data_IF_320801343490
#
_entry.id   IF_320801343490
#
_cell.length_a   1.000
_cell.length_b   1.000
_cell.length_c   1.000
_cell.angle_alpha   90.00
_cell.angle_beta   90.00
_cell.angle_gamma   90.00
#
_symmetry.space_group_name_H-M   'P 1'
#
loop_
_entity.id
_entity.type
_entity.pdbx_description
1 polymer ?
#
# COMPACT_ATOMS: atom_id res chain seq x y z
N UNK A 1 43.31 -18.98 -6.13
CA UNK A 1 41.65 -18.44 -5.44
C UNK A 1 41.36 -17.13 -6.03
N UNK A 2 42.16 -16.03 -6.51
CA UNK A 2 42.26 -15.04 -6.60
C UNK A 2 40.76 -14.91 -8.16
N UNK A 3 40.49 -15.67 -8.28
CA UNK A 3 39.79 -15.56 -9.96
C UNK A 3 38.00 -15.50 -8.90
N UNK A 4 37.83 -16.56 -8.14
CA UNK A 4 36.86 -16.61 -7.28
C UNK A 4 36.02 -15.42 -6.54
N UNK A 5 36.87 -14.46 -5.92
CA UNK A 5 36.90 -13.37 -5.49
C UNK A 5 36.08 -12.25 -6.03
N UNK A 6 36.83 -12.49 -7.39
CA UNK A 6 36.72 -11.57 -8.58
C UNK A 6 35.29 -11.75 -8.99
N UNK A 7 34.77 -12.61 -8.65
CA UNK A 7 33.43 -13.12 -9.00
C UNK A 7 32.49 -12.39 -8.25
N UNK A 8 32.80 -11.98 -7.08
CA UNK A 8 31.65 -11.13 -6.24
C UNK A 8 31.83 -9.36 -6.37
N UNK A 9 32.92 -8.89 -7.61
CA UNK A 9 32.88 -7.90 -8.01
C UNK A 9 31.29 -7.26 -8.09
N UNK A 10 30.52 -8.04 -9.60
CA UNK A 10 29.40 -6.88 -9.29
C UNK A 10 28.44 -7.09 -8.38
N UNK A 11 28.26 -8.06 -7.43
CA UNK A 11 27.03 -7.62 -6.31
C UNK A 11 27.85 -6.53 -5.30
N UNK A 12 29.23 -6.43 -4.87
CA UNK A 12 29.65 -5.69 -4.47
C UNK A 12 29.09 -4.01 -5.05
N UNK A 13 29.26 -4.06 -6.50
CA UNK A 13 29.20 -3.15 -7.09
C UNK A 13 27.33 -2.39 -7.19
N UNK A 14 26.56 -3.51 -7.38
CA UNK A 14 25.06 -3.73 -7.07
C UNK A 14 24.65 -2.69 -5.93
N UNK A 15 24.90 -3.36 -5.00
CA UNK A 15 25.06 -2.66 -3.24
C UNK A 15 25.47 -1.17 -3.10
N UNK A 16 26.75 -0.88 -3.32
CA UNK A 16 27.11 0.25 -3.57
C UNK A 16 26.13 1.17 -4.25
N UNK A 17 25.49 0.90 -5.29
CA UNK A 17 24.50 1.17 -6.28
C UNK A 17 23.04 1.88 -5.76
N UNK A 18 22.62 0.88 -5.01
CA UNK A 18 21.71 1.09 -4.03
C UNK A 18 21.63 1.92 -3.11
N UNK A 19 22.90 2.18 -2.77
CA UNK A 19 23.16 3.47 -1.40
C UNK A 19 23.49 4.76 -1.96
N UNK A 20 23.79 4.98 -3.44
CA UNK A 20 23.60 6.31 -3.68
C UNK A 20 22.40 6.93 -4.28
N UNK A 21 22.36 7.97 -3.38
CA UNK A 21 21.40 9.15 -3.49
C UNK A 21 21.45 9.85 -4.93
N UNK A 22 20.35 9.63 -5.86
CA UNK A 22 20.21 10.19 -7.05
C UNK A 22 18.92 9.84 -7.99
N UNK A 23 19.09 9.87 -9.30
CA UNK A 23 18.05 9.43 -10.24
C UNK A 23 17.46 8.18 -9.75
N UNK A 24 16.50 7.64 -8.55
CA UNK A 24 16.06 6.66 -8.57
C UNK A 24 15.38 5.49 -9.42
N UNK A 25 14.94 5.92 -10.46
CA UNK A 25 14.85 4.95 -11.83
C UNK A 25 16.09 4.37 -12.81
N UNK A 26 17.34 5.66 -12.84
CA UNK A 26 17.97 5.08 -13.38
C UNK A 26 19.04 4.30 -12.41
N UNK A 27 19.01 4.58 -11.45
CA UNK A 27 19.64 3.35 -10.33
C UNK A 27 19.62 1.99 -10.29
N UNK A 28 18.38 1.85 -10.46
CA UNK A 28 17.31 0.72 -10.36
C UNK A 28 17.48 -0.02 -11.68
N UNK A 29 17.50 0.42 -12.56
CA UNK A 29 17.61 -0.14 -13.84
C UNK A 29 18.96 -0.70 -14.44
N UNK A 30 20.02 0.20 -13.69
CA UNK A 30 21.57 -0.03 -13.62
C UNK A 30 21.98 -1.00 -12.90
N UNK A 31 21.58 -1.21 -11.25
CA UNK A 31 21.54 -2.61 -10.87
C UNK A 31 20.84 -3.46 -11.30
N UNK A 32 19.53 -3.91 -11.76
CA UNK A 32 18.89 -4.74 -12.37
C UNK A 32 19.36 -5.47 -13.21
N UNK A 33 20.29 -4.58 -14.20
CA UNK A 33 20.93 -5.41 -15.75
C UNK A 33 19.94 -6.02 -16.49
N UNK A 34 19.92 -5.99 -17.62
CA UNK A 34 19.22 -6.04 -18.86
C UNK A 34 19.17 -7.36 -19.15
N UNK A 35 20.42 -8.17 -18.93
CA UNK A 35 20.79 -9.59 -19.75
C UNK A 35 20.25 -10.88 -19.11
N UNK A 36 19.40 -11.01 -18.26
CA UNK A 36 18.87 -12.39 -18.04
C UNK A 36 17.62 -12.51 -16.89
N UNK A 37 17.25 -11.59 -16.04
CA UNK A 37 16.20 -11.62 -15.55
C UNK A 37 14.94 -10.64 -16.23
N UNK A 38 13.60 -11.78 -17.14
CA UNK A 38 11.96 -10.64 -17.51
C UNK A 38 11.49 -11.96 -16.97
N UNK A 39 11.33 -13.24 -16.43
CA UNK A 39 10.14 -14.26 -16.44
C UNK A 39 10.37 -14.59 -15.04
N UNK A 40 9.54 -13.78 -13.94
CA UNK A 40 8.77 -14.20 -12.79
C UNK A 40 7.43 -14.98 -12.97
N UNK A 41 7.10 -15.97 -13.50
CA UNK A 41 5.46 -16.42 -13.40
C UNK A 41 5.12 -16.25 -12.06
N UNK A 42 3.84 -15.99 -12.40
CA UNK A 42 2.53 -15.96 -11.54
C UNK A 42 2.37 -17.29 -10.84
N UNK A 43 2.84 -16.79 -9.13
CA UNK A 43 3.13 -18.60 -8.55
C UNK A 43 1.81 -18.00 -7.22
N UNK A 44 1.05 -19.35 -6.84
CA UNK A 44 0.26 -18.62 -5.76
C UNK A 44 0.97 -17.88 -4.28
N UNK A 45 0.30 -17.61 -3.65
CA UNK A 45 0.35 -16.62 -2.82
C UNK A 45 0.92 -17.29 -1.40
N UNK A 46 0.46 -18.61 -1.48
CA UNK A 46 1.03 -19.76 -0.18
C UNK A 46 2.56 -20.20 -0.59
N UNK A 47 2.36 -20.52 -1.88
CA UNK A 47 3.45 -21.06 -2.56
C UNK A 47 4.78 -20.24 -2.60
N UNK A 48 4.26 -18.76 -2.96
CA UNK A 48 5.40 -18.10 -3.14
C UNK A 48 6.25 -17.98 -1.04
N UNK A 49 5.23 -17.43 -0.40
CA UNK A 49 5.37 -17.50 1.08
C UNK A 49 6.51 -18.50 1.58
N UNK A 50 6.02 -20.12 1.40
CA UNK A 50 6.50 -20.76 1.43
C UNK A 50 8.19 -20.88 1.05
N UNK A 51 8.25 -20.58 -0.29
CA UNK A 51 9.69 -20.63 -0.98
C UNK A 51 10.50 -19.63 -0.21
N UNK A 52 9.85 -18.29 0.07
CA UNK A 52 10.84 -17.27 0.77
C UNK A 52 11.26 -17.75 2.14
N UNK A 53 9.93 -18.46 3.05
CA UNK A 53 10.75 -19.41 4.62
C UNK A 53 11.96 -20.74 4.29
N UNK A 54 11.33 -21.25 2.89
CA UNK A 54 12.70 -22.09 2.68
C UNK A 54 14.18 -21.40 2.40
N UNK A 55 13.79 -20.65 1.58
CA UNK A 55 15.15 -19.40 0.79
C UNK A 55 15.58 -18.90 2.03
N UNK A 56 14.82 -18.30 3.09
CA UNK A 56 15.23 -17.84 4.64
C UNK A 56 16.09 -18.77 5.15
N UNK A 57 15.37 -20.13 5.58
CA UNK A 57 15.98 -21.15 5.84
C UNK A 57 17.36 -21.49 5.41
N UNK A 58 18.01 -21.43 4.29
CA UNK A 58 19.03 -22.28 3.75
C UNK A 58 19.66 -20.59 3.62
N UNK A 59 19.26 -20.11 3.46
CA UNK A 59 20.62 -18.46 3.60
C UNK A 59 20.94 -18.99 4.95
N UNK A 60 20.16 -18.65 6.15
CA UNK A 60 20.76 -19.16 7.71
C UNK A 60 21.40 -20.26 7.94
N UNK A 61 21.09 -21.09 7.46
CA UNK A 61 22.11 -22.23 7.52
C UNK A 61 23.46 -22.42 6.98
N UNK A 62 23.65 -21.21 5.46
CA UNK A 62 24.81 -21.20 4.73
C UNK A 62 25.44 -20.06 5.40
N UNK A 63 24.99 -19.36 6.39
CA UNK A 63 25.79 -17.74 7.31
C UNK A 63 26.66 -18.69 8.35
N UNK A 64 25.83 -19.86 8.62
CA UNK A 64 26.22 -20.23 9.57
C UNK A 64 27.48 -20.79 9.40
N UNK A 65 27.51 -22.13 8.39
CA UNK A 65 28.66 -22.63 8.08
C UNK A 65 29.65 -21.61 7.83
N UNK A 66 29.52 -20.46 6.82
CA UNK A 66 30.46 -19.62 6.72
C UNK A 66 30.93 -19.02 8.17
N UNK A 67 30.19 -18.68 9.13
CA UNK A 67 30.58 -18.75 10.25
C UNK A 67 31.46 -19.80 11.18
N UNK A 68 30.98 -20.96 10.50
CA UNK A 68 32.16 -21.86 11.26
C UNK A 68 33.66 -21.94 10.72
N UNK A 69 33.66 -21.69 9.24
CA UNK A 69 34.86 -22.03 8.29
C UNK A 69 35.22 -20.46 8.64
N UNK A 70 34.92 -19.54 8.91
CA UNK A 70 35.77 -18.18 9.71
C UNK A 70 36.41 -18.63 10.85
N UNK A 71 36.11 -19.43 11.97
CA UNK A 71 37.08 -19.71 12.96
C UNK A 71 38.17 -20.48 12.34
N UNK A 72 37.97 -21.33 11.05
CA UNK A 72 38.60 -22.32 11.05
C UNK A 72 40.02 -21.57 10.10
N UNK A 73 39.70 -20.51 9.33
CA UNK A 73 40.93 -20.36 8.93
C UNK A 73 41.63 -18.83 9.71
N UNK A 74 43.00 -18.94 10.11
CA UNK A 74 43.93 -18.20 10.67
C UNK A 74 43.74 -17.32 9.71
N UNK A 75 44.06 -15.75 10.96
CA UNK A 75 44.03 -14.64 10.44
C UNK A 75 45.29 -14.00 9.60
N UNK A 76 46.14 -15.24 9.39
CA UNK A 76 47.75 -14.95 8.98
C UNK A 76 47.89 -14.98 7.63
N UNK A 77 47.94 -13.63 6.63
CA UNK A 77 47.75 -13.70 5.35
C UNK A 77 48.67 -13.89 4.17
N UNK A 78 50.08 -14.29 5.15
CA UNK A 78 51.37 -14.77 5.03
C UNK A 78 51.56 -16.10 3.91
N UNK A 79 50.59 -16.90 3.76
CA UNK A 79 50.31 -18.14 3.55
C UNK A 79 49.32 -18.56 2.36
N UNK A 80 49.09 -17.29 1.91
CA UNK A 80 48.34 -17.05 0.32
C UNK A 80 48.98 -18.17 -0.88
N UNK A 81 49.91 -18.48 -0.97
CA UNK A 81 50.82 -19.46 -1.89
C UNK A 81 50.39 -20.70 -2.27
N UNK A 82 49.93 -21.38 -1.17
CA UNK A 82 48.79 -22.37 -1.28
C UNK A 82 47.92 -23.04 -1.93
N UNK A 83 47.93 -23.51 -3.27
CA UNK A 83 46.70 -23.96 -3.95
C UNK A 83 45.78 -25.03 -3.46
N UNK A 84 46.01 -24.99 -1.97
CA UNK A 84 45.82 -26.61 -1.21
C UNK A 84 44.78 -25.91 -0.11
N UNK A 85 44.70 -25.04 0.27
CA UNK A 85 43.34 -23.61 1.14
C UNK A 85 42.13 -24.23 0.93
N UNK A 86 41.92 -25.23 0.91
CA UNK A 86 40.51 -26.14 0.69
C UNK A 86 39.53 -24.72 1.96
N UNK A 87 39.94 -25.07 2.84
CA UNK A 87 38.95 -24.12 3.92
C UNK A 87 38.21 -22.99 3.05
N UNK A 88 39.44 -21.98 2.99
CA UNK A 88 39.37 -20.70 1.98
C UNK A 88 38.36 -20.86 0.89
N UNK A 89 38.45 -22.04 -0.25
CA UNK A 89 37.92 -22.07 -1.27
C UNK A 89 36.12 -22.56 -1.18
N UNK A 90 36.31 -23.59 -0.21
CA UNK A 90 34.97 -23.81 -0.03
C UNK A 90 34.13 -22.39 1.14
N UNK A 91 34.94 -21.56 1.98
CA UNK A 91 34.30 -20.14 2.48
C UNK A 91 33.78 -19.72 0.98
N UNK A 92 34.70 -19.55 0.07
CA UNK A 92 34.34 -18.28 -1.39
C UNK A 92 32.86 -18.80 -2.05
N UNK A 93 32.82 -20.04 -2.29
CA UNK A 93 31.86 -21.04 -2.74
C UNK A 93 30.47 -20.72 -1.85
N UNK A 94 31.03 -21.04 -0.68
CA UNK A 94 29.53 -20.40 -0.04
C UNK A 94 28.75 -18.85 0.27
N UNK A 95 30.06 -17.84 0.53
CA UNK A 95 29.70 -16.93 0.13
C UNK A 95 28.73 -16.22 -1.43
N UNK A 96 29.51 -16.88 -2.19
CA UNK A 96 28.91 -16.41 -3.61
C UNK A 96 27.19 -17.22 -3.75
N UNK A 97 27.43 -18.23 -3.25
CA UNK A 97 25.94 -19.39 -3.12
C UNK A 97 24.66 -18.20 -1.84
N UNK A 98 25.46 -17.65 -1.14
CA UNK A 98 24.70 -17.06 -0.11
C UNK A 98 24.27 -15.39 -1.20
N UNK A 99 25.06 -15.22 -1.71
CA UNK A 99 24.94 -13.46 -2.46
C UNK A 99 24.00 -13.95 -3.55
N UNK A 100 24.05 -14.87 -4.33
CA UNK A 100 22.92 -15.06 -5.27
C UNK A 100 21.39 -15.67 -4.63
N UNK A 101 21.42 -15.63 -3.28
CA UNK A 101 20.34 -15.86 -2.81
C UNK A 101 19.62 -14.40 -2.65
N UNK A 102 20.96 -13.76 -2.23
CA UNK A 102 20.91 -11.74 -1.85
C UNK A 102 20.50 -11.42 -3.61
N UNK A 103 20.81 -11.71 -4.29
CA UNK A 103 20.50 -11.09 -5.73
C UNK A 103 19.21 -11.39 -5.92
N UNK A 104 18.62 -12.63 -5.99
CA UNK A 104 17.40 -13.13 -6.24
C UNK A 104 16.13 -12.22 -5.60
N UNK A 105 16.46 -11.84 -4.60
CA UNK A 105 15.69 -11.47 -3.28
C UNK A 105 15.40 -9.85 -3.48
N UNK A 106 17.00 -9.00 -4.03
CA UNK A 106 17.01 -8.02 -4.66
C UNK A 106 16.44 -7.48 -5.85
N UNK A 107 16.39 -8.77 -6.87
CA UNK A 107 15.80 -8.07 -8.21
C UNK A 107 14.93 -8.48 -7.69
N UNK A 108 13.88 -9.48 -6.98
CA UNK A 108 12.60 -9.26 -6.85
C UNK A 108 11.91 -7.50 -6.27
N UNK A 109 12.35 -7.26 -5.34
CA UNK A 109 12.36 -5.76 -4.91
C UNK A 109 12.21 -4.96 -5.71
N UNK A 110 13.62 -4.74 -6.75
CA UNK A 110 13.94 -4.02 -7.96
C UNK A 110 12.76 -3.84 -8.90
N UNK A 111 12.38 -5.25 -9.60
CA UNK A 111 11.03 -5.34 -10.30
C UNK A 111 10.16 -4.58 -9.81
N UNK A 112 9.42 -4.94 -8.76
CA UNK A 112 8.20 -4.51 -8.21
C UNK A 112 8.69 -2.99 -7.45
N UNK A 113 9.63 -2.54 -7.57
CA UNK A 113 9.80 -0.90 -7.06
C UNK A 113 10.04 0.15 -8.24
N UNK A 114 10.86 -0.32 -9.61
CA UNK A 114 10.64 -0.02 -11.37
C UNK A 114 8.77 -0.34 -11.33
N UNK A 115 8.28 -0.63 -11.00
CA UNK A 115 6.71 -1.14 -11.57
C UNK A 115 5.99 -0.65 -11.11
N UNK A 116 6.10 0.07 -9.55
CA UNK A 116 5.32 0.75 -8.96
C UNK A 116 6.29 2.58 -9.16
N UNK A 117 7.35 2.66 -9.59
CA UNK A 117 7.65 3.97 -9.69
C UNK A 117 7.11 4.38 -11.59
N UNK A 118 7.46 3.12 -12.25
CA UNK A 118 6.75 3.35 -13.66
C UNK A 118 4.99 3.82 -13.73
N UNK A 119 4.38 3.02 -12.63
CA UNK A 119 2.79 3.45 -12.56
C UNK A 119 2.40 4.93 -11.88
N UNK A 120 3.25 5.36 -10.59
CA UNK A 120 2.85 6.36 -10.12
C UNK A 120 3.38 7.68 -10.95
N UNK A 121 4.35 7.56 -11.99
CA UNK A 121 4.90 8.59 -12.96
C UNK A 121 3.35 8.96 -14.10
N UNK A 122 2.52 7.39 -14.08
CA UNK A 122 1.74 7.76 -14.96
C UNK A 122 0.15 8.43 -13.75
N UNK A 123 0.45 8.30 -12.62
CA UNK A 123 -0.47 9.25 -11.93
C UNK A 123 -0.49 10.33 -11.63
N UNK A 124 0.79 11.03 -11.61
CA UNK A 124 1.00 12.46 -11.66
C UNK A 124 0.52 13.31 -12.78
N UNK A 125 0.20 12.66 -14.17
CA UNK A 125 -0.28 13.59 -14.77
C UNK A 125 -1.74 14.04 -14.72
N UNK A 126 -2.48 14.80 -14.54
CA UNK A 126 -3.59 15.19 -13.79
C UNK A 126 -4.69 14.56 -14.83
N UNK A 127 -5.75 13.85 -14.13
CA UNK A 127 -6.99 13.38 -14.97
C UNK A 127 -7.49 14.94 -15.63
N UNK A 128 -6.76 14.74 -17.51
CA UNK A 128 -7.68 15.38 -18.34
C UNK A 128 -8.74 15.46 -17.97
N UNK A 129 -9.13 16.72 -18.20
CA UNK A 129 -10.76 16.89 -17.71
C UNK A 129 -11.24 15.69 -18.74
N UNK A 130 -12.06 14.55 -18.31
CA UNK A 130 -12.78 13.83 -19.77
C UNK A 130 -14.10 14.65 -20.02
N UNK A 131 -14.10 15.24 -21.27
CA UNK A 131 -15.16 16.09 -21.69
C UNK A 131 -16.42 15.07 -20.91
N UNK A 132 -17.01 15.15 -20.42
CA UNK A 132 -18.15 14.27 -19.67
C UNK A 132 -19.17 15.20 -20.48
N UNK A 133 -20.47 14.88 -21.68
CA UNK A 133 -20.57 15.32 -22.83
C UNK A 133 -22.31 15.77 -21.37
N UNK A 134 -22.38 15.58 -20.17
CA UNK A 134 -23.58 15.71 -19.29
C UNK A 134 -23.61 16.88 -18.98
N UNK A 135 -22.43 17.76 -19.09
CA UNK A 135 -21.99 18.95 -18.48
C UNK A 135 -22.54 20.30 -19.09
N UNK A 136 -22.78 19.77 -20.58
CA UNK A 136 -23.14 20.95 -21.78
C UNK A 136 -24.78 21.48 -22.09
N UNK A 137 -25.51 20.87 -21.16
CA UNK A 137 -26.91 21.44 -21.45
C UNK A 137 -27.63 21.93 -19.68
N UNK A 138 -27.07 22.58 -19.68
CA UNK A 138 -27.96 23.65 -18.58
C UNK A 138 -27.97 24.84 -18.51
N UNK A 139 -28.19 25.23 -19.92
CA UNK A 139 -27.76 26.72 -20.00
C UNK A 139 -29.37 26.81 -21.03
N UNK A 140 -30.94 26.97 -19.98
CA UNK A 140 -32.11 27.63 -20.74
C UNK A 140 -33.19 26.69 -20.18
N UNK A 141 -33.70 27.40 -18.90
CA UNK A 141 -34.85 27.35 -18.69
C UNK A 141 -35.38 27.87 -17.29
N UNK A 142 -35.64 29.09 -17.69
CA UNK A 142 -35.83 30.38 -16.22
C UNK A 142 -37.62 29.52 -15.27
N UNK A 143 -36.78 29.82 -14.02
CA UNK A 143 -37.90 30.17 -12.96
C UNK A 143 -38.49 28.83 -12.36
N UNK A 144 -37.58 28.68 -10.69
CA UNK A 144 -38.45 28.56 -10.07
C UNK A 144 -37.68 28.56 -8.50
N UNK A 145 -37.49 29.37 -7.41
CA UNK A 145 -37.86 29.24 -6.46
C UNK A 145 -36.38 27.85 -5.67
N UNK A 146 -35.34 28.71 -5.10
CA UNK A 146 -34.70 27.69 -4.55
C UNK A 146 -33.59 28.25 -3.85
N UNK A 147 -33.77 28.73 -2.18
CA UNK A 147 -32.58 29.25 -1.38
C UNK A 147 -31.37 29.67 -1.50
N UNK A 148 -30.73 30.84 -0.80
CA UNK A 148 -29.69 31.22 -0.90
C UNK A 148 -28.30 29.89 -0.52
N UNK A 149 -28.24 29.04 -1.34
CA UNK A 149 -26.61 28.08 -1.15
C UNK A 149 -25.60 29.72 -0.93
N UNK A 150 -24.68 29.05 0.28
CA UNK A 150 -23.59 30.19 0.10
C UNK A 150 -22.14 29.53 -0.95
N UNK A 151 -22.18 30.64 -2.13
CA UNK A 151 -21.22 30.92 -2.81
C UNK A 151 -19.94 30.16 -2.14
N UNK A 152 -19.79 28.95 -3.12
CA UNK A 152 -18.41 28.50 -3.37
C UNK A 152 -17.03 28.82 -3.45
N UNK A 153 -16.91 30.14 -3.49
CA UNK A 153 -16.23 31.13 -4.11
C UNK A 153 -15.04 31.16 -2.57
N UNK A 154 -15.13 30.73 -1.36
CA UNK A 154 -14.50 30.71 -0.41
C UNK A 154 -13.42 30.27 -0.80
N UNK A 155 -12.75 29.16 -0.89
CA UNK A 155 -11.90 28.83 -0.71
C UNK A 155 -10.57 29.11 -1.80
N UNK A 156 -10.55 29.78 -2.63
CA UNK A 156 -9.44 30.53 -3.33
C UNK A 156 -9.38 32.38 -2.51
N UNK A 157 -7.94 31.50 -2.25
CA UNK A 157 -7.29 32.80 -2.15
C UNK A 157 -7.04 34.00 -2.49
N UNK A 158 -7.17 33.91 -3.87
CA UNK A 158 -6.73 34.74 -5.17
C UNK A 158 -8.47 34.70 -5.71
N UNK A 159 -9.55 34.60 -5.78
CA UNK A 159 -10.92 33.95 -6.53
C UNK A 159 -11.79 34.68 -5.81
N UNK A 160 -12.12 35.86 -4.84
CA UNK A 160 -12.64 36.60 -4.34
C UNK A 160 -13.08 37.97 -5.86
N UNK A 161 -14.02 38.32 -5.77
CA UNK A 161 -14.39 39.81 -7.03
C UNK A 161 -13.15 40.93 -6.38
N UNK A 162 -12.68 40.73 -5.47
CA UNK A 162 -11.77 41.93 -4.94
C UNK A 162 -9.93 41.41 -5.91
N UNK A 163 -10.22 40.28 -6.50
CA UNK A 163 -9.44 40.45 -7.66
C UNK A 163 -8.99 41.53 -9.11
N UNK A 164 -10.39 41.94 -8.97
CA UNK A 164 -10.24 42.75 -10.46
C UNK A 164 -9.49 44.23 -10.17
N UNK A 165 -9.68 44.95 -8.70
CA UNK A 165 -8.90 46.10 -8.53
C UNK A 165 -7.41 45.94 -7.73
N UNK A 166 -6.50 45.89 -8.35
CA UNK A 166 -5.01 45.92 -7.97
C UNK A 166 -4.79 46.97 -7.28
N UNK A 167 -5.48 47.45 -5.60
CA UNK A 167 -5.03 48.13 -4.71
C UNK A 167 -4.07 47.76 -3.64
N UNK A 168 -2.33 48.09 -3.54
CA UNK A 168 -1.27 47.41 -2.34
C UNK A 168 -1.78 47.49 -1.18
N UNK A 169 -1.71 46.09 -0.43
CA UNK A 169 -2.73 45.92 0.70
C UNK A 169 -1.74 47.02 1.79
N UNK A 170 -0.16 46.95 1.09
CA UNK A 170 0.66 48.09 2.01
C UNK A 170 1.35 49.48 1.21
N UNK A 171 1.86 49.96 2.39
CA UNK A 171 2.24 50.90 1.69
C UNK A 171 3.92 50.90 1.04
N UNK A 172 4.71 51.32 0.49
CA UNK A 172 5.91 51.17 0.20
C UNK A 172 6.88 51.17 1.64
N UNK A 173 6.34 51.83 2.81
CA UNK A 173 6.74 51.85 3.86
C UNK A 173 6.96 50.68 4.82
N UNK A 174 5.46 49.91 4.30
CA UNK A 174 4.93 48.75 5.38
C UNK A 174 4.13 49.07 6.25
N UNK A 175 3.57 50.22 6.03
CA UNK A 175 2.37 50.14 6.81
C UNK A 175 0.80 49.51 5.99
N UNK A 176 -0.11 48.92 6.65
CA UNK A 176 -1.32 48.34 6.24
C UNK A 176 -2.10 50.02 5.96
N UNK A 177 -2.45 49.79 4.52
CA UNK A 177 -3.58 50.94 4.20
C UNK A 177 -5.00 50.56 4.77
N UNK A 178 -5.33 49.44 5.36
CA UNK A 178 -6.89 49.12 6.00
C UNK A 178 -6.90 48.30 7.04
N UNK A 179 -8.09 49.60 8.05
CA UNK A 179 -7.85 48.45 9.22
C UNK A 179 -8.73 47.00 9.06
N UNK A 180 -8.18 46.46 9.20
CA UNK A 180 -8.63 44.82 9.56
C UNK A 180 -9.55 44.49 11.11
N UNK A 181 -10.52 44.46 10.89
CA UNK A 181 -11.40 43.91 12.53
C UNK A 181 -10.74 42.50 12.93
N UNK A 182 -10.02 42.26 13.86
CA UNK A 182 -9.67 40.78 14.64
C UNK A 182 -10.79 40.00 15.11
N UNK A 183 -12.00 39.79 14.38
CA UNK A 183 -13.27 38.88 15.37
C UNK A 183 -12.64 37.69 15.33
N UNK A 184 -13.45 37.13 16.23
CA UNK A 184 -12.96 35.86 17.18
C UNK A 184 -13.41 34.42 15.89
N UNK A 185 -12.74 34.66 14.77
CA UNK A 185 -12.49 33.59 13.46
C UNK A 185 -11.34 32.69 14.30
N UNK A 186 -10.67 32.90 15.12
CA UNK A 186 -9.34 31.49 15.73
C UNK A 186 -9.74 30.22 15.76
N UNK A 187 -11.16 30.48 16.08
CA UNK A 187 -11.95 28.93 16.56
C UNK A 187 -12.61 28.37 14.95
N UNK A 188 -12.43 29.06 14.36
CA UNK A 188 -12.82 28.47 12.71
C UNK A 188 -12.16 28.26 11.77
N UNK A 189 -11.23 29.26 11.73
CA UNK A 189 -9.54 28.69 11.40
C UNK A 189 -8.98 27.47 11.95
N UNK A 190 -9.24 27.36 12.70
CA UNK A 190 -8.71 25.83 13.89
C UNK A 190 -10.00 25.07 13.36
N UNK A 191 -10.63 24.84 13.16
CA UNK A 191 -12.11 24.13 12.43
C UNK A 191 -11.67 23.68 10.77
N UNK A 192 -10.98 24.46 10.33
CA UNK A 192 -11.00 24.26 8.63
C UNK A 192 -9.55 23.75 8.27
N UNK A 193 -8.24 24.02 9.49
CA UNK A 193 -7.01 23.48 9.44
C UNK A 193 -6.99 21.75 8.80
N UNK A 194 -7.76 20.95 9.61
CA UNK A 194 -7.95 19.91 9.58
C UNK A 194 -9.42 19.09 8.13
N UNK A 195 -8.86 18.94 7.31
CA UNK A 195 -10.20 18.73 6.11
C UNK A 195 -9.64 17.88 5.68
N UNK A 196 -10.24 16.43 5.06
CA UNK A 196 -9.98 15.49 4.40
C UNK A 196 -9.80 15.37 3.51
N UNK A 197 -7.98 15.50 3.01
CA UNK A 197 -7.61 15.40 2.09
C UNK A 197 -6.52 14.35 2.28
N UNK A 198 -5.54 14.48 3.17
CA UNK A 198 -5.22 13.05 4.26
C UNK A 198 -4.92 13.47 5.54
N UNK A 199 -6.22 12.73 6.31
CA UNK A 199 -5.85 12.45 7.86
C UNK A 199 -5.45 11.50 7.77
N UNK A 200 -4.18 11.22 8.69
CA UNK A 200 -3.99 9.87 9.48
C UNK A 200 -4.96 10.11 10.31
N UNK A 201 -5.67 8.78 10.91
CA UNK A 201 -6.54 8.81 12.04
C UNK A 201 -6.18 9.64 13.18
N UNK A 202 -7.18 10.29 13.68
CA UNK A 202 -6.48 11.60 14.72
C UNK A 202 -6.53 10.99 15.81
N UNK A 203 -7.18 9.37 16.07
CA UNK A 203 -7.63 8.60 17.18
C UNK A 203 -7.24 7.03 16.99
N UNK A 204 -6.43 6.45 18.34
CA UNK A 204 -5.82 5.29 18.01
C UNK A 204 -7.06 4.37 17.79
N UNK A 205 -6.67 3.27 16.95
CA UNK A 205 -7.50 2.04 16.92
C UNK A 205 -8.64 1.40 17.82
N UNK A 206 -7.87 1.62 18.99
CA UNK A 206 -8.59 1.27 20.11
C UNK A 206 -9.76 2.56 20.94
N UNK A 207 -9.33 3.92 20.62
CA UNK A 207 -10.37 4.62 20.91
C UNK A 207 -11.30 5.00 19.69
N UNK A 208 -11.21 4.16 18.71
CA UNK A 208 -11.96 4.29 17.56
C UNK A 208 -13.48 3.23 17.61
N UNK A 209 -12.75 2.26 18.30
CA UNK A 209 -13.57 1.03 18.54
C UNK A 209 -14.08 1.43 19.79
N UNK A 210 -13.50 1.81 20.88
CA UNK A 210 -14.49 2.75 21.95
C UNK A 210 -15.51 3.29 21.34
N UNK A 211 -15.53 4.09 20.66
CA UNK A 211 -16.60 4.75 20.37
C UNK A 211 -17.59 4.16 19.26
N UNK A 212 -17.04 3.47 18.79
CA UNK A 212 -18.08 2.43 17.68
C UNK A 212 -18.94 1.43 18.66
N UNK A 213 -18.25 0.80 20.03
CA UNK A 213 -19.25 0.70 20.83
C UNK A 213 -20.05 1.04 21.68
N UNK A 214 -19.90 2.82 22.25
CA UNK A 214 -20.77 3.54 22.65
C UNK A 214 -21.83 4.23 21.86
N UNK A 215 -21.44 3.81 20.73
CA UNK A 215 -22.79 4.25 19.75
C UNK A 215 -23.56 2.62 19.38
N UNK A 216 -23.18 1.86 19.83
CA UNK A 216 -23.56 0.64 19.50
C UNK A 216 -23.71 0.21 18.16
N UNK A 217 -22.67 0.22 17.35
CA UNK A 217 -22.22 -0.12 16.35
C UNK A 217 -21.68 -1.81 15.88
N UNK A 218 -21.18 -1.67 17.08
CA UNK A 218 -20.39 -2.79 17.30
C UNK A 218 -21.04 -4.19 17.65
N UNK A 219 -21.13 -5.37 16.57
CA UNK A 219 -22.28 -6.31 17.13
C UNK A 219 -21.05 -7.36 18.06
N UNK A 220 -22.15 -7.04 19.17
CA UNK A 220 -20.86 -7.58 20.38
C UNK A 220 -21.83 -9.45 20.14
N UNK A 221 -21.52 -10.09 19.67
CA UNK A 221 -22.60 -11.59 19.18
C UNK A 221 -22.00 -12.57 18.34
N UNK A 222 -21.00 -12.72 17.37
CA UNK A 222 -21.15 -13.40 16.29
C UNK A 222 -20.06 -14.11 16.52
N UNK A 223 -19.54 -14.61 17.21
CA UNK A 223 -17.74 -16.01 16.96
C UNK A 223 -18.30 -16.73 18.12
N UNK A 224 -19.49 -17.57 18.16
CA UNK A 224 -19.45 -18.20 19.09
C UNK A 224 -20.27 -19.28 17.77
N UNK A 225 -19.71 -20.16 16.94
CA UNK A 225 -20.49 -20.86 16.41
C UNK A 225 -21.77 -21.55 16.58
N UNK A 226 -22.64 -21.32 16.45
CA UNK A 226 -23.89 -22.00 16.89
C UNK A 226 -23.69 -23.46 17.09
N UNK A 227 -23.81 -23.56 17.90
CA UNK A 227 -23.63 -25.25 18.20
C UNK A 227 -24.85 -25.85 18.13
N UNK A 228 -24.82 -26.51 16.79
CA UNK A 228 -26.31 -27.39 16.13
C UNK A 228 -27.07 -28.31 17.40
N UNK A 229 -27.87 -27.53 17.61
CA UNK A 229 -28.02 -28.27 18.62
C UNK A 229 -28.74 -29.41 18.25
N UNK A 230 -28.18 -31.17 18.67
CA UNK A 230 -28.92 -32.27 18.30
C UNK A 230 -30.33 -32.36 19.18
N UNK A 231 -31.21 -32.11 17.95
CA UNK A 231 -32.51 -32.34 18.52
C UNK A 231 -33.22 -33.42 18.89
N UNK A 232 -33.20 -34.36 20.41
CA UNK A 232 -33.66 -35.30 20.71
C UNK A 232 -35.18 -35.86 19.31
N UNK A 233 -34.95 -36.79 19.14
CA UNK A 233 -35.85 -37.62 17.98
C UNK A 233 -37.24 -38.30 17.93
N UNK A 234 -36.87 -37.92 20.29
CA UNK A 234 -38.62 -37.97 21.00
C UNK A 234 -39.59 -36.52 20.25
N UNK A 235 -38.90 -35.98 20.50
CA UNK A 235 -39.92 -34.43 20.63
C UNK A 235 -40.22 -34.27 18.99
N UNK A 236 -41.51 -34.61 19.05
CA UNK A 236 -42.56 -34.43 17.97
C UNK A 236 -42.42 -32.99 17.61
N UNK A 237 -42.94 -31.97 18.51
CA UNK A 237 -42.89 -30.88 18.15
C UNK A 237 -41.56 -30.22 17.92
N UNK A 238 -40.44 -30.37 17.88
CA UNK A 238 -39.35 -29.83 17.44
C UNK A 238 -39.21 -30.12 16.26
N UNK A 239 -39.20 -31.57 15.79
CA UNK A 239 -39.27 -31.61 14.28
C UNK A 239 -40.45 -31.12 13.36
N UNK A 240 -41.29 -30.69 13.78
CA UNK A 240 -42.47 -30.00 13.04
C UNK A 240 -41.74 -28.59 12.67
N UNK A 241 -41.44 -28.16 13.55
CA UNK A 241 -41.05 -26.48 13.91
C UNK A 241 -39.69 -26.59 12.91
N UNK A 242 -38.63 -27.43 12.69
CA UNK A 242 -37.56 -27.78 12.34
C UNK A 242 -37.80 -27.81 10.27
N UNK A 243 -38.84 -28.89 10.33
CA UNK A 243 -39.76 -29.00 9.31
C UNK A 243 -40.33 -27.72 8.34
N UNK A 244 -40.94 -26.78 9.37
CA UNK A 244 -41.65 -25.77 8.98
C UNK A 244 -40.45 -24.51 8.46
N UNK A 245 -39.70 -24.49 9.46
CA UNK A 245 -38.22 -23.59 8.54
C UNK A 245 -37.61 -23.94 7.44
N UNK A 246 -37.59 -25.59 7.48
CA UNK A 246 -36.63 -25.60 6.13
C UNK A 246 -37.62 -25.57 4.81
N UNK A 247 -38.90 -25.66 5.01
CA UNK A 247 -39.84 -25.18 4.40
C UNK A 247 -39.59 -23.31 3.80
N UNK A 248 -40.07 -22.95 5.20
CA UNK A 248 -39.61 -21.16 4.94
C UNK A 248 -38.43 -21.23 3.89
N UNK A 249 -37.44 -21.64 4.57
CA UNK A 249 -35.81 -21.53 4.19
C UNK A 249 -35.69 -21.74 2.05
N UNK A 250 -36.34 -22.88 2.08
CA UNK A 250 -36.97 -23.39 0.27
C UNK A 250 -37.69 -22.30 -0.44
N UNK A 251 -38.63 -21.55 0.83
CA UNK A 251 -39.24 -20.55 -0.08
C UNK A 251 -39.18 -19.53 -0.70
N UNK A 252 -38.21 -19.11 0.55
CA UNK A 252 -37.48 -17.60 0.29
C UNK A 252 -36.17 -17.88 -0.85
N UNK A 253 -35.51 -19.06 -0.81
CA UNK A 253 -34.20 -19.40 -1.74
C UNK A 253 -35.22 -19.08 -3.27
N UNK A 254 -36.63 -19.78 -3.12
CA UNK A 254 -37.20 -19.22 -4.88
C UNK A 254 -38.23 -18.20 -4.93
N UNK A 255 -37.66 -17.81 -4.18
CA UNK A 255 -38.33 -16.01 -3.93
C UNK A 255 -37.35 -15.36 -4.21
N UNK A 256 -36.12 -15.39 -4.17
CA UNK A 256 -35.01 -14.64 -4.10
C UNK A 256 -33.88 -14.99 -5.60
N UNK A 257 -34.13 -15.32 -6.37
CA UNK A 257 -32.65 -16.14 -7.42
C UNK A 257 -31.58 -15.14 -7.54
N UNK A 258 -30.72 -16.22 -7.42
CA UNK A 258 -29.03 -15.26 -7.35
C UNK A 258 -28.87 -14.71 -8.67
N UNK A 259 -28.95 -13.21 -7.93
CA UNK A 259 -28.74 -12.56 -9.52
C UNK A 259 -29.88 -10.87 -9.41
N UNK A 260 -31.06 -11.39 -8.83
CA UNK A 260 -32.09 -10.45 -8.94
C UNK A 260 -31.78 -9.03 -8.61
N UNK A 261 -30.61 -8.95 -8.09
CA UNK A 261 -30.41 -7.19 -7.33
C UNK A 261 -29.64 -6.36 -8.87
N UNK A 262 -28.88 -6.82 -9.66
CA UNK A 262 -27.83 -6.67 -10.16
C UNK A 262 -28.06 -6.61 -11.89
N UNK A 263 -29.52 -6.24 -12.58
CA UNK A 263 -29.63 -6.57 -13.41
C UNK A 263 -29.90 -5.12 -14.61
N UNK A 264 -29.38 -3.85 -13.95
CA UNK A 264 -29.99 -2.82 -14.33
C UNK A 264 -28.37 -2.63 -14.96
N UNK A 265 -27.40 -2.79 -14.84
CA UNK A 265 -26.21 -2.75 -14.91
C UNK A 265 -25.75 -3.75 -16.05
N UNK A 266 -26.45 -4.07 -16.70
CA UNK A 266 -26.10 -4.67 -18.51
C UNK A 266 -26.19 -4.08 -19.49
N UNK A 267 -25.35 -2.72 -19.50
CA UNK A 267 -24.99 -1.56 -20.51
C UNK A 267 -23.75 -1.37 -20.90
#
# INVERSE_FOLDING_TARGET
MLLCRFMLLPVYKADLLLKVDGNRLDLLKQTKGTKYFDEAGTMDQLSMRNMKIERFKLKKSLQLQIQQLDKQIPSDESQDDDDDNQPIRSRILLLLQVALFEVSESISSITSEIDLISRSAHLNTPPHPTNDPRQSSKESSSLHQKEPQPKESEWRLDGGDYSSNSRKLLDRSGKPLQTFTITNNKQQIKAGTFRPGHSLPTMSVEQFIDQEFERGNVLSGGTEQPESQDIDDNDYNALDAETMKQRQWDEFTEQNPRGSGNTMNRG
#
